data_IF_911046470821
#
_entry.id   IF_911046470821
#
_cell.length_a   1.000
_cell.length_b   1.000
_cell.length_c   1.000
_cell.angle_alpha   90.00
_cell.angle_beta   90.00
_cell.angle_gamma   90.00
#
_symmetry.space_group_name_H-M   'P 1'
#
loop_
_entity.id
_entity.type
_entity.pdbx_description
1 polymer ?
#
# COMPACT_ATOMS: atom_id res chain seq x y z
N UNK A 1 -11.30 -24.81 -0.99
CA UNK A 1 -10.65 -25.76 -2.49
C UNK A 1 -9.68 -25.75 -3.09
N UNK A 2 -8.96 -26.69 -2.80
CA UNK A 2 -7.39 -26.71 -3.16
C UNK A 2 -7.13 -26.79 -4.73
N UNK A 3 -6.25 -26.51 -5.61
CA UNK A 3 -6.32 -26.16 -7.13
C UNK A 3 -5.78 -27.72 -7.18
N UNK A 4 -5.31 -27.76 -8.48
CA UNK A 4 -5.04 -28.91 -9.50
C UNK A 4 -4.03 -28.61 -10.81
N UNK A 5 -3.08 -29.10 -10.83
CA UNK A 5 -2.40 -28.54 -11.69
C UNK A 5 -3.39 -28.74 -13.44
N UNK A 6 -2.94 -28.18 -14.21
CA UNK A 6 -3.68 -27.54 -14.85
C UNK A 6 -5.21 -26.92 -15.09
N UNK A 7 -5.70 -26.59 -13.82
CA UNK A 7 -6.53 -25.82 -13.40
C UNK A 7 -5.75 -23.97 -13.77
N UNK A 8 -7.53 -23.64 -14.50
CA UNK A 8 -7.36 -22.24 -14.83
C UNK A 8 -8.73 -21.35 -14.61
N UNK A 9 -8.25 -20.30 -13.88
CA UNK A 9 -8.72 -19.38 -13.00
C UNK A 9 -9.15 -18.10 -13.70
N UNK A 10 -10.38 -17.54 -13.59
CA UNK A 10 -10.54 -16.31 -13.53
C UNK A 10 -10.70 -15.13 -12.26
N UNK A 11 -10.17 -14.00 -12.37
CA UNK A 11 -9.93 -12.99 -11.48
C UNK A 11 -10.40 -11.76 -11.74
N UNK A 12 -11.49 -11.13 -11.14
CA UNK A 12 -11.80 -10.02 -11.70
C UNK A 12 -10.87 -8.52 -11.21
N UNK A 13 -10.21 -7.80 -12.01
CA UNK A 13 -8.99 -6.80 -11.50
C UNK A 13 -9.66 -5.39 -11.62
N UNK A 14 -10.27 -4.76 -10.43
CA UNK A 14 -10.70 -3.65 -10.02
C UNK A 14 -9.98 -2.61 -11.33
N UNK A 15 -8.86 -2.60 -11.44
CA UNK A 15 -8.35 -1.27 -12.45
C UNK A 15 -8.85 -1.45 -13.91
N UNK A 16 -8.31 -2.47 -13.83
CA UNK A 16 -9.45 -3.03 -15.68
C UNK A 16 -10.46 -2.81 -15.78
N UNK A 17 -11.38 -3.07 -15.05
CA UNK A 17 -12.90 -3.66 -14.90
C UNK A 17 -13.19 -4.65 -15.87
N UNK A 18 -12.62 -5.73 -15.38
CA UNK A 18 -12.25 -6.91 -16.38
C UNK A 18 -11.70 -8.30 -15.80
N UNK A 19 -12.10 -9.39 -16.13
CA UNK A 19 -11.71 -10.05 -15.72
C UNK A 19 -9.85 -10.68 -16.29
N UNK A 20 -9.63 -11.08 -15.48
CA UNK A 20 -7.92 -11.53 -16.11
C UNK A 20 -7.79 -12.96 -15.70
N UNK A 21 -6.83 -13.68 -16.25
CA UNK A 21 -6.43 -15.16 -16.22
C UNK A 21 -5.26 -15.57 -15.51
N UNK A 22 -5.15 -16.72 -14.68
CA UNK A 22 -3.88 -17.66 -14.27
C UNK A 22 -4.45 -19.13 -14.89
N UNK A 23 -2.95 -19.63 -14.78
CA UNK A 23 -3.30 -21.01 -14.72
C UNK A 23 -2.11 -21.57 -13.40
N UNK A 24 -3.12 -22.80 -13.02
CA UNK A 24 -1.84 -23.89 -11.96
C UNK A 24 -0.79 -24.25 -12.71
N UNK A 25 0.57 -24.66 -13.12
CA UNK A 25 1.42 -24.80 -13.93
C UNK A 25 1.78 -26.13 -12.72
N UNK A 26 2.14 -25.81 -11.42
CA UNK A 26 2.05 -26.77 -11.04
C UNK A 26 1.67 -26.91 -9.75
N UNK A 27 1.73 -28.07 -8.67
CA UNK A 27 1.55 -27.89 -7.52
C UNK A 27 2.55 -29.05 -6.21
N UNK A 28 2.57 -28.22 -5.46
CA UNK A 28 3.82 -28.72 -4.51
C UNK A 28 2.87 -29.78 -3.44
N UNK A 29 3.56 -31.13 -3.08
CA UNK A 29 2.93 -31.78 -1.96
C UNK A 29 4.07 -31.90 -0.63
N UNK A 30 3.70 -31.62 0.48
CA UNK A 30 3.88 -32.11 1.71
C UNK A 30 4.04 -32.86 2.63
N UNK A 31 3.69 -34.03 3.26
CA UNK A 31 3.36 -34.75 3.13
C UNK A 31 1.71 -35.33 3.68
N UNK A 32 1.70 -35.37 1.74
CA UNK A 32 0.28 -35.63 0.82
C UNK A 32 -0.66 -34.73 1.10
N UNK A 33 -0.14 -33.88 1.46
CA UNK A 33 -0.99 -32.45 1.43
C UNK A 33 -0.37 -31.13 0.34
N UNK A 34 -1.22 -30.53 -0.36
CA UNK A 34 -1.08 -29.74 -1.48
C UNK A 34 -0.76 -28.17 -0.42
N UNK A 35 0.43 -27.82 -0.33
CA UNK A 35 1.20 -26.70 0.04
C UNK A 35 0.98 -25.25 -0.98
N UNK A 36 1.73 -25.49 -1.95
CA UNK A 36 1.76 -24.35 -2.78
C UNK A 36 1.26 -24.76 -4.32
N UNK A 37 0.77 -23.83 -5.08
CA UNK A 37 0.75 -23.89 -6.52
C UNK A 37 1.73 -22.99 -6.92
N UNK A 38 2.01 -23.37 -7.88
CA UNK A 38 2.78 -22.38 -9.05
C UNK A 38 1.87 -21.56 -10.00
N UNK A 39 1.65 -20.21 -10.50
CA UNK A 39 0.73 -19.78 -11.05
C UNK A 39 1.33 -18.84 -12.00
N UNK A 40 0.93 -19.19 -13.47
CA UNK A 40 1.11 -18.42 -14.34
C UNK A 40 -0.03 -17.99 -14.94
N UNK A 41 0.76 -15.69 -15.17
CA UNK A 41 -0.61 -15.07 -15.66
C UNK A 41 -0.65 -14.76 -16.92
N UNK A 42 -1.77 -15.27 -17.54
CA UNK A 42 -2.41 -15.20 -18.91
C UNK A 42 -2.11 -14.37 -19.46
N UNK A 43 -2.31 -13.83 -21.04
CA UNK A 43 -1.84 -13.09 -21.65
C UNK A 43 -3.75 -12.53 -21.83
N UNK A 44 -4.21 -12.52 -21.48
CA UNK A 44 -5.79 -12.83 -21.62
C UNK A 44 -6.82 -11.59 -20.85
N UNK A 45 -7.65 -11.08 -21.19
CA UNK A 45 -8.15 -10.10 -20.39
C UNK A 45 -10.36 -10.22 -20.80
N UNK A 46 -11.42 -9.97 -20.14
CA UNK A 46 -12.47 -9.81 -20.70
C UNK A 46 -13.42 -9.69 -19.49
N UNK A 47 -14.55 -8.65 -20.04
CA UNK A 47 -15.58 -8.22 -19.37
C UNK A 47 -16.12 -9.73 -18.72
N UNK A 48 -16.27 -10.71 -19.10
CA UNK A 48 -16.89 -12.01 -18.42
C UNK A 48 -15.48 -12.81 -17.89
N UNK A 49 -15.74 -13.61 -17.06
CA UNK A 49 -14.38 -14.72 -17.05
C UNK A 49 -14.82 -15.88 -18.16
N UNK A 50 -12.98 -16.44 -18.52
CA UNK A 50 -12.74 -16.61 -19.99
C UNK A 50 -14.13 -18.29 -20.20
N UNK A 51 -14.15 -18.16 -21.14
CA UNK A 51 -15.04 -19.35 -22.02
C UNK A 51 -14.38 -20.59 -21.57
N UNK A 52 -14.83 -21.79 -21.62
CA UNK A 52 -14.14 -23.00 -21.85
C UNK A 52 -13.78 -23.44 -23.17
N UNK A 53 -14.37 -22.77 -24.68
CA UNK A 53 -14.16 -22.65 -25.80
C UNK A 53 -12.73 -22.07 -25.94
N UNK A 54 -12.10 -20.87 -25.52
CA UNK A 54 -10.97 -19.86 -25.67
C UNK A 54 -10.15 -20.94 -24.45
N UNK A 55 -9.74 -21.80 -23.89
CA UNK A 55 -8.98 -22.80 -22.98
C UNK A 55 -7.76 -23.34 -23.81
N UNK A 56 -7.91 -23.40 -25.26
CA UNK A 56 -7.02 -23.79 -26.14
C UNK A 56 -6.07 -22.31 -26.73
N UNK A 57 -6.80 -21.50 -26.61
CA UNK A 57 -6.10 -20.37 -27.25
C UNK A 57 -5.28 -19.49 -26.45
N UNK A 58 -4.95 -20.26 -25.21
CA UNK A 58 -4.42 -18.99 -23.91
C UNK A 58 -2.64 -19.03 -24.15
N UNK A 59 -2.54 -17.96 -23.68
CA UNK A 59 -0.71 -17.69 -24.23
C UNK A 59 -0.77 -17.06 -22.47
N UNK A 60 0.84 -17.63 -22.46
CA UNK A 60 1.41 -16.91 -21.31
C UNK A 60 1.89 -15.59 -21.46
N UNK A 61 1.66 -14.69 -20.45
CA UNK A 61 2.02 -13.07 -20.53
C UNK A 61 3.47 -13.04 -19.90
N UNK A 62 4.06 -12.39 -20.73
CA UNK A 62 5.51 -12.15 -20.65
C UNK A 62 5.09 -10.54 -20.01
N UNK A 63 5.63 -10.36 -18.91
CA UNK A 63 6.30 -9.25 -18.03
C UNK A 63 7.29 -8.89 -18.52
N UNK A 64 7.52 -7.64 -18.94
CA UNK A 64 8.50 -6.31 -19.37
C UNK A 64 8.59 -5.33 -19.12
N UNK A 65 7.15 -4.99 -18.43
CA UNK A 65 6.99 -3.16 -17.82
C UNK A 65 8.48 -2.64 -17.50
N UNK A 66 8.65 -1.57 -17.76
CA UNK A 66 9.28 -0.27 -17.23
C UNK A 66 11.09 -0.99 -17.16
N UNK A 67 11.49 -1.22 -15.81
CA UNK A 67 12.67 -2.06 -15.92
C UNK A 67 12.71 -3.36 -15.71
N UNK A 68 11.58 -4.31 -15.62
CA UNK A 68 11.80 -5.62 -15.91
C UNK A 68 12.12 -6.24 -17.02
N UNK A 69 13.28 -7.18 -17.11
CA UNK A 69 13.22 -8.00 -17.96
C UNK A 69 12.41 -8.62 -18.69
N UNK A 70 12.28 -9.28 -19.83
CA UNK A 70 11.19 -9.71 -20.56
C UNK A 70 11.27 -11.42 -20.12
N UNK A 71 10.07 -11.81 -19.11
CA UNK A 71 10.08 -12.88 -18.75
C UNK A 71 8.67 -13.69 -18.51
N UNK A 72 8.49 -14.54 -18.25
CA UNK A 72 7.33 -15.28 -17.82
C UNK A 72 6.54 -14.44 -16.09
N UNK A 73 5.25 -14.55 -16.58
CA UNK A 73 5.42 -13.92 -14.56
C UNK A 73 4.56 -15.12 -14.26
N UNK A 74 5.20 -15.68 -13.39
CA UNK A 74 5.16 -16.88 -12.41
C UNK A 74 5.57 -16.63 -11.26
N UNK A 75 4.90 -17.19 -10.11
CA UNK A 75 4.94 -16.86 -8.46
C UNK A 75 4.25 -18.35 -7.66
N UNK A 76 4.80 -18.69 -6.98
CA UNK A 76 3.89 -19.45 -5.96
C UNK A 76 3.32 -18.88 -4.81
N UNK A 77 2.16 -19.85 -4.54
CA UNK A 77 1.38 -18.85 -3.66
C UNK A 77 0.74 -20.58 -2.80
N UNK A 78 -0.02 -19.96 -1.84
CA UNK A 78 -0.87 -21.34 -1.18
C UNK A 78 -1.35 -22.10 -2.08
N UNK A 79 -1.87 -23.09 -2.14
CA UNK A 79 -2.79 -24.43 -2.94
C UNK A 79 -3.74 -24.21 -2.60
N UNK A 80 -4.31 -23.32 -1.15
CA UNK A 80 -6.13 -23.19 -1.58
C UNK A 80 -6.28 -21.95 -2.21
N UNK A 81 -7.81 -22.06 -3.03
CA UNK A 81 -8.04 -21.23 -3.89
C UNK A 81 -8.30 -20.36 -3.20
N UNK A 82 -8.07 -19.13 -3.14
CA UNK A 82 -9.03 -17.64 -2.60
C UNK A 82 -10.44 -17.32 -3.01
N UNK A 83 -11.04 -16.90 -2.47
CA UNK A 83 -12.71 -16.50 -2.65
C UNK A 83 -12.46 -15.52 -3.70
N UNK A 84 -13.49 -15.46 -4.94
CA UNK A 84 -13.04 -14.73 -5.76
C UNK A 84 -12.73 -14.92 -7.00
N UNK A 85 -11.61 -16.01 -6.97
CA UNK A 85 -11.05 -16.76 -8.51
C UNK A 85 -12.33 -17.84 -8.72
N UNK A 86 -12.50 -17.95 -9.77
CA UNK A 86 -13.93 -18.25 -10.63
C UNK A 86 -13.18 -19.43 -11.59
N UNK A 87 -13.26 -20.50 -11.11
CA UNK A 87 -12.25 -21.98 -12.00
C UNK A 87 -13.06 -22.06 -13.42
N UNK A 88 -12.58 -22.12 -14.57
CA UNK A 88 -13.00 -22.29 -15.68
C UNK A 88 -13.07 -23.35 -16.19
N UNK A 89 -11.97 -24.05 -16.29
CA UNK A 89 -11.77 -25.26 -16.94
C UNK A 89 -9.99 -26.16 -16.33
N UNK A 90 -9.48 -26.77 -17.17
CA UNK A 90 -8.18 -27.55 -16.98
C UNK A 90 -7.83 -27.74 -18.29
N UNK A 91 -6.32 -27.60 -18.36
CA UNK A 91 -5.75 -27.73 -19.57
C UNK A 91 -4.53 -27.81 -19.52
N UNK A 92 -3.71 -28.66 -20.29
CA UNK A 92 -2.25 -28.77 -19.77
C UNK A 92 -1.35 -27.81 -19.90
N UNK A 93 -0.75 -27.82 -18.76
CA UNK A 93 0.35 -26.73 -18.51
C UNK A 93 0.97 -26.14 -19.83
N UNK A 94 0.91 -24.78 -19.52
CA UNK A 94 1.50 -23.69 -20.86
C UNK A 94 2.70 -24.07 -20.72
N UNK A 95 3.37 -24.18 -19.46
CA UNK A 95 4.59 -24.16 -19.60
C UNK A 95 5.13 -25.03 -18.26
N UNK A 96 6.45 -25.78 -18.84
CA UNK A 96 7.11 -26.53 -17.46
C UNK A 96 7.90 -26.16 -16.69
N UNK A 97 7.95 -24.84 -16.53
CA UNK A 97 9.17 -23.94 -15.89
C UNK A 97 8.75 -23.95 -14.40
N UNK A 98 9.79 -23.50 -13.44
CA UNK A 98 9.30 -23.46 -12.01
C UNK A 98 10.10 -22.08 -11.89
N UNK A 99 9.29 -21.39 -11.08
CA UNK A 99 10.06 -20.60 -10.15
C UNK A 99 10.18 -20.30 -8.43
N UNK A 100 11.46 -19.75 -8.04
CA UNK A 100 11.19 -19.24 -6.77
C UNK A 100 10.99 -18.10 -5.95
N UNK A 101 10.13 -17.46 -6.73
CA UNK A 101 9.46 -16.35 -6.05
C UNK A 101 8.17 -16.88 -5.79
N UNK A 102 8.12 -16.53 -4.38
CA UNK A 102 6.90 -16.84 -3.36
C UNK A 102 5.78 -15.66 -3.29
N UNK A 103 4.79 -15.66 -3.34
CA UNK A 103 3.82 -14.79 -2.70
C UNK A 103 3.07 -14.94 -1.45
N UNK A 104 2.94 -14.06 -0.78
CA UNK A 104 2.00 -14.23 0.57
C UNK A 104 0.55 -14.95 0.04
N UNK A 105 -0.32 -14.53 -1.16
CA UNK A 105 -1.22 -14.88 -1.57
C UNK A 105 -1.42 -14.75 -3.08
N UNK A 106 -2.22 -15.20 -3.83
CA UNK A 106 -2.90 -14.85 -5.79
C UNK A 106 -3.32 -13.99 -5.59
N UNK A 107 -2.70 -13.45 -6.77
CA UNK A 107 -2.21 -11.91 -7.11
C UNK A 107 -3.43 -11.23 -7.67
N UNK A 108 -4.29 -10.49 -7.92
CA UNK A 108 -5.49 -9.67 -8.10
C UNK A 108 -5.56 -9.40 -9.45
N UNK A 109 -4.70 -9.63 -10.31
CA UNK A 109 -4.24 -9.07 -11.31
C UNK A 109 -3.55 -8.27 -11.87
N UNK A 110 -3.25 -7.52 -10.60
CA UNK A 110 -2.07 -6.25 -11.15
C UNK A 110 -1.16 -5.82 -11.72
N UNK A 111 0.00 -6.98 -11.78
CA UNK A 111 1.15 -6.98 -12.36
C UNK A 111 0.70 -7.30 -13.98
N UNK A 112 -0.70 -7.86 -14.09
CA UNK A 112 -0.93 -7.94 -15.61
C UNK A 112 -1.71 -6.88 -15.97
N UNK A 113 -2.54 -5.99 -15.24
CA UNK A 113 -2.75 -4.35 -15.35
C UNK A 113 -1.41 -3.17 -15.66
N UNK A 114 -0.38 -3.72 -15.15
CA UNK A 114 0.74 -2.89 -15.42
C UNK A 114 1.09 -2.95 -16.47
N UNK A 115 1.35 -4.58 -16.71
CA UNK A 115 1.63 -5.04 -18.45
C UNK A 115 0.93 -4.30 -19.15
N UNK A 116 -0.51 -4.58 -19.36
CA UNK A 116 -1.40 -3.86 -20.14
C UNK A 116 -1.10 -2.44 -20.64
N UNK A 117 -0.83 -1.62 -19.52
CA UNK A 117 -0.85 0.22 -19.19
C UNK A 117 0.52 0.11 -20.33
N UNK A 118 1.38 -0.45 -19.80
CA UNK A 118 3.14 -0.56 -20.17
C UNK A 118 2.70 -1.17 -22.16
N UNK A 119 2.01 -1.60 -22.60
CA UNK A 119 1.73 -2.01 -24.10
C UNK A 119 0.94 -0.76 -24.37
N UNK A 120 0.44 0.03 -23.77
CA UNK A 120 -0.18 0.82 -24.44
C UNK A 120 0.54 2.05 -24.99
N UNK A 121 2.14 2.14 -24.17
CA UNK A 121 3.04 2.67 -24.71
C UNK A 121 3.70 2.36 -26.05
N UNK A 122 3.61 3.57 -27.10
CA UNK A 122 4.20 3.69 -28.36
C UNK A 122 5.84 2.54 -28.40
N UNK A 123 5.66 1.62 -29.17
CA UNK A 123 6.63 0.65 -29.21
C UNK A 123 8.14 1.21 -29.25
N UNK A 124 8.22 2.54 -29.78
CA UNK A 124 9.43 3.26 -30.10
C UNK A 124 10.20 3.77 -28.84
N UNK A 125 8.96 4.53 -27.88
CA UNK A 125 9.61 4.97 -27.12
C UNK A 125 9.68 3.51 -25.63
N UNK A 126 9.23 2.57 -25.71
CA UNK A 126 9.51 2.02 -25.06
C UNK A 126 10.84 1.16 -24.81
N UNK A 127 11.30 0.75 -26.33
CA UNK A 127 12.31 0.18 -26.99
C UNK A 127 13.55 1.52 -26.38
N UNK A 128 12.94 2.52 -26.84
CA UNK A 128 14.38 4.08 -26.43
C UNK A 128 14.58 3.49 -24.99
N UNK A 129 13.02 3.53 -23.91
CA UNK A 129 13.29 3.27 -22.72
C UNK A 129 14.58 2.17 -22.17
N UNK A 130 14.41 1.00 -22.60
CA UNK A 130 15.51 0.09 -22.32
C UNK A 130 16.41 -0.24 -22.60
N UNK A 131 16.63 0.59 -23.82
CA UNK A 131 17.87 0.78 -24.58
C UNK A 131 18.63 1.95 -23.38
N UNK A 132 18.20 3.16 -22.88
CA UNK A 132 18.91 3.90 -22.37
C UNK A 132 18.75 3.46 -21.05
N UNK A 133 18.31 2.11 -20.17
CA UNK A 133 17.69 1.67 -18.79
C UNK A 133 19.19 0.57 -18.67
N UNK A 134 19.54 -0.01 -19.63
CA UNK A 134 21.11 -0.38 -20.16
C UNK A 134 22.23 0.34 -20.62
N UNK A 135 22.10 1.02 -21.01
CA UNK A 135 23.06 1.94 -21.24
C UNK A 135 24.25 2.22 -19.95
N UNK A 136 25.21 2.67 -20.31
CA UNK A 136 26.17 3.54 -19.46
C UNK A 136 26.94 4.83 -19.77
N UNK A 137 25.80 5.12 -20.63
CA UNK A 137 26.08 6.71 -21.36
C UNK A 137 25.61 7.79 -20.17
N UNK A 138 26.15 8.90 -20.15
CA UNK A 138 26.05 9.69 -19.47
C UNK A 138 25.54 11.27 -19.77
N UNK A 139 25.56 12.03 -18.90
CA UNK A 139 24.79 13.28 -19.22
C UNK A 139 25.04 14.38 -18.34
N UNK A 140 25.52 15.66 -18.34
CA UNK A 140 25.51 16.66 -17.68
C UNK A 140 23.90 17.52 -17.43
N UNK A 141 24.08 17.74 -15.97
CA UNK A 141 22.42 18.23 -15.52
C UNK A 141 22.86 18.80 -13.93
N UNK A 142 21.77 19.82 -14.21
CA UNK A 142 22.48 20.70 -12.78
C UNK A 142 23.71 20.72 -12.19
N UNK A 143 24.66 20.79 -13.71
CA UNK A 143 26.48 21.06 -12.81
C UNK A 143 26.95 19.76 -12.21
N UNK A 144 26.36 18.58 -12.43
CA UNK A 144 26.85 17.05 -12.01
C UNK A 144 26.67 15.98 -13.29
N UNK A 145 27.27 15.34 -13.75
CA UNK A 145 27.58 14.10 -14.14
C UNK A 145 26.45 13.04 -13.79
N UNK A 146 25.52 11.97 -14.93
CA UNK A 146 24.72 11.20 -14.30
C UNK A 146 24.27 10.32 -15.07
N UNK A 147 24.36 9.33 -15.09
CA UNK A 147 23.69 8.18 -16.05
C UNK A 147 22.52 8.60 -16.87
N UNK A 148 22.20 8.36 -17.71
CA UNK A 148 20.77 8.52 -18.89
C UNK A 148 19.86 7.76 -18.07
N UNK A 149 20.48 6.61 -17.26
CA UNK A 149 19.31 5.58 -17.09
C UNK A 149 18.59 5.99 -15.57
N UNK A 150 18.85 7.43 -15.15
CA UNK A 150 18.42 7.92 -13.92
C UNK A 150 17.26 7.82 -13.80
N UNK A 151 16.55 6.85 -12.66
CA UNK A 151 15.06 6.81 -12.36
C UNK A 151 14.48 7.79 -11.49
N UNK A 152 15.04 8.15 -10.98
CA UNK A 152 14.75 9.67 -9.45
C UNK A 152 14.99 10.46 -9.99
N UNK A 153 14.20 12.01 -9.47
CA UNK A 153 14.82 13.07 -9.52
C UNK A 153 14.38 14.11 -8.57
N UNK A 154 15.05 14.85 -7.80
CA UNK A 154 14.21 16.01 -6.73
C UNK A 154 14.98 17.45 -6.64
N UNK A 155 14.40 18.21 -7.28
CA UNK A 155 14.61 19.54 -7.43
C UNK A 155 15.42 20.24 -6.25
N UNK A 156 15.88 19.09 -5.05
CA UNK A 156 16.22 20.19 -3.67
C UNK A 156 17.38 19.69 -4.09
N UNK A 157 18.11 18.45 -4.86
CA UNK A 157 19.51 18.44 -4.98
C UNK A 157 19.99 18.76 -6.61
N UNK A 158 18.80 18.70 -7.35
CA UNK A 158 19.35 18.81 -8.85
C UNK A 158 18.37 19.85 -9.57
N UNK A 159 18.50 21.30 -9.15
CA UNK A 159 17.71 22.53 -9.47
C UNK A 159 17.89 22.51 -11.07
N UNK A 160 16.97 22.83 -11.31
CA UNK A 160 15.73 23.46 -13.06
C UNK A 160 14.85 24.12 -12.90
N UNK A 161 14.70 24.83 -14.06
CA UNK A 161 13.55 25.89 -14.05
C UNK A 161 12.58 25.16 -15.28
N UNK A 162 12.93 24.46 -15.82
CA UNK A 162 11.79 23.70 -17.37
C UNK A 162 12.24 22.40 -17.02
N UNK A 163 10.72 22.05 -16.87
CA UNK A 163 10.74 20.30 -16.96
C UNK A 163 11.15 19.91 -18.38
N UNK A 164 11.06 20.38 -19.29
CA UNK A 164 11.28 20.06 -20.62
C UNK A 164 13.19 19.50 -20.42
N UNK A 165 13.77 20.35 -19.99
CA UNK A 165 15.31 19.72 -19.48
C UNK A 165 15.15 18.34 -19.19
N UNK A 166 14.13 17.51 -18.67
CA UNK A 166 14.17 16.35 -18.19
C UNK A 166 14.12 15.33 -19.05
N UNK A 167 13.92 15.61 -20.56
CA UNK A 167 14.31 14.22 -21.66
C UNK A 167 15.80 14.40 -21.50
N UNK A 168 16.53 14.70 -21.09
CA UNK A 168 17.72 14.43 -20.66
C UNK A 168 18.33 12.71 -20.24
N UNK A 169 17.18 12.35 -19.38
CA UNK A 169 16.57 11.23 -18.31
C UNK A 169 15.64 10.59 -18.80
N UNK A 170 15.70 9.44 -20.39
CA UNK A 170 14.69 8.71 -20.81
C UNK A 170 13.96 7.62 -19.80
N UNK A 171 14.69 7.41 -18.93
CA UNK A 171 14.40 6.42 -17.73
C UNK A 171 13.64 6.98 -16.61
N UNK A 172 13.15 8.33 -16.60
CA UNK A 172 12.82 8.96 -15.20
C UNK A 172 11.65 8.27 -15.35
N UNK A 173 11.32 8.35 -13.86
CA UNK A 173 9.89 7.49 -13.30
C UNK A 173 9.22 7.93 -12.11
N UNK A 174 9.79 9.03 -11.15
CA UNK A 174 9.74 9.30 -10.25
C UNK A 174 10.05 10.91 -10.16
N UNK A 175 9.76 11.33 -9.80
CA UNK A 175 10.18 13.33 -9.54
C UNK A 175 9.23 13.69 -8.32
N UNK A 176 10.11 14.32 -7.17
CA UNK A 176 10.14 15.22 -6.27
C UNK A 176 10.05 16.38 -6.09
N UNK A 177 9.34 16.98 -6.06
CA UNK A 177 9.47 18.88 -6.63
C UNK A 177 9.05 18.93 -5.30
N UNK A 178 9.15 20.31 -4.87
CA UNK A 178 9.40 21.48 -4.03
C UNK A 178 8.76 22.83 -4.05
N UNK A 179 8.73 22.46 -5.71
CA UNK A 179 8.53 24.19 -6.59
C UNK A 179 7.94 23.97 -7.46
N UNK A 180 6.90 25.03 -7.98
CA UNK A 180 5.96 24.78 -9.58
C UNK A 180 7.50 24.70 -10.48
N UNK A 181 7.59 24.15 -11.83
CA UNK A 181 8.22 24.14 -12.99
C UNK A 181 7.77 24.64 -14.07
N UNK A 182 8.18 25.24 -15.21
CA UNK A 182 7.81 25.54 -16.42
C UNK A 182 7.57 24.71 -16.87
N UNK A 183 6.36 24.22 -17.67
CA UNK A 183 6.21 23.17 -18.38
C UNK A 183 5.76 22.13 -18.17
N UNK A 184 5.98 21.80 -16.75
CA UNK A 184 5.90 20.30 -16.01
C UNK A 184 4.54 19.18 -16.41
N UNK A 185 3.36 20.49 -17.17
CA UNK A 185 2.38 19.42 -17.54
C UNK A 185 2.34 19.00 -19.07
N UNK A 186 3.25 19.53 -19.61
CA UNK A 186 3.57 19.12 -21.36
C UNK A 186 4.82 18.10 -20.89
N UNK A 187 6.04 18.20 -20.48
CA UNK A 187 6.67 17.35 -19.72
C UNK A 187 5.75 16.25 -19.30
N UNK A 188 4.51 15.89 -18.13
CA UNK A 188 4.54 14.56 -18.12
C UNK A 188 3.24 14.22 -18.78
N UNK A 189 2.42 14.60 -19.75
CA UNK A 189 1.50 14.65 -21.01
C UNK A 189 2.58 13.74 -22.07
N UNK A 190 4.25 14.50 -22.90
CA UNK A 190 4.99 13.80 -23.23
C UNK A 190 5.70 12.90 -23.09
N UNK A 191 6.36 12.56 -21.65
CA UNK A 191 7.04 11.45 -21.29
C UNK A 191 6.00 10.42 -20.48
N UNK A 192 5.44 9.12 -20.79
CA UNK A 192 4.77 8.30 -20.08
C UNK A 192 5.38 7.30 -19.36
N UNK A 193 6.84 7.88 -18.72
CA UNK A 193 6.75 7.14 -17.92
C UNK A 193 6.98 7.35 -16.26
N UNK A 194 6.84 8.58 -16.10
CA UNK A 194 6.70 9.16 -15.01
C UNK A 194 5.21 8.83 -14.25
N UNK A 195 5.68 7.77 -13.79
CA UNK A 195 4.41 7.01 -12.67
C UNK A 195 4.35 7.62 -11.31
N UNK A 196 4.99 8.24 -10.57
CA UNK A 196 5.14 8.46 -9.37
C UNK A 196 5.49 10.48 -9.69
N UNK A 197 4.39 10.90 -8.76
CA UNK A 197 5.02 12.65 -8.07
C UNK A 197 4.89 12.84 -7.81
N UNK A 198 5.65 13.73 -6.68
CA UNK A 198 5.48 14.56 -5.24
C UNK A 198 5.79 15.62 -5.65
N UNK A 199 4.38 16.72 -5.25
CA UNK A 199 4.60 18.04 -6.08
C UNK A 199 4.32 18.36 -4.52
N UNK A 200 5.16 19.81 -3.56
CA UNK A 200 5.11 20.26 -2.61
C UNK A 200 5.14 22.28 -2.66
N UNK A 201 4.29 22.71 -2.11
CA UNK A 201 5.14 24.18 -2.25
C UNK A 201 5.09 25.29 -3.77
N UNK A 202 4.00 24.67 -4.25
CA UNK A 202 3.74 24.47 -5.73
C UNK A 202 2.42 25.62 -6.16
N UNK A 203 2.16 26.28 -5.18
CA UNK A 203 1.41 27.94 -5.30
C UNK A 203 0.45 27.71 -6.12
N UNK A 204 -0.22 26.53 -6.70
CA UNK A 204 -0.95 26.44 -7.92
C UNK A 204 -2.67 26.46 -7.17
N UNK A 205 -3.42 26.88 -7.89
CA UNK A 205 -5.29 26.80 -7.28
C UNK A 205 -5.81 26.00 -7.58
N UNK A 206 -5.29 25.60 -8.89
CA UNK A 206 -5.65 24.43 -9.76
C UNK A 206 -4.74 23.51 -10.22
N UNK A 207 -5.15 22.36 -10.20
CA UNK A 207 -3.76 21.05 -10.50
C UNK A 207 -4.62 20.07 -11.55
N UNK A 208 -4.28 20.13 -12.39
CA UNK A 208 -4.64 18.75 -13.73
C UNK A 208 -3.94 17.90 -14.04
N UNK A 209 -4.18 16.54 -13.79
CA UNK A 209 -3.04 15.48 -14.14
C UNK A 209 -3.60 14.79 -14.74
N UNK A 210 -5.57 14.75 -15.64
CA UNK A 210 -6.35 14.56 -15.81
C UNK A 210 -5.66 13.12 -17.30
N UNK A 211 -4.56 14.38 -18.22
CA UNK A 211 -4.00 13.48 -19.43
C UNK A 211 -2.88 12.63 -19.32
N UNK A 212 -1.84 12.76 -17.68
CA UNK A 212 -1.04 12.00 -17.41
C UNK A 212 -0.96 10.94 -16.83
N UNK A 213 0.09 9.81 -17.14
CA UNK A 213 0.32 8.45 -16.41
C UNK A 213 0.73 7.78 -15.36
N UNK A 214 0.30 9.57 -14.58
CA UNK A 214 1.00 8.86 -13.12
C UNK A 214 -0.04 7.89 -11.75
N UNK A 215 0.45 7.00 -11.60
CA UNK A 215 -0.51 5.66 -10.56
C UNK A 215 -0.13 6.45 -9.16
N UNK A 216 1.04 7.10 -8.71
CA UNK A 216 1.27 7.37 -7.31
C UNK A 216 1.50 9.01 -7.57
N UNK A 217 0.46 9.60 -6.78
CA UNK A 217 0.54 11.10 -6.71
C UNK A 217 0.43 11.55 -5.12
N UNK A 218 1.58 12.10 -4.48
CA UNK A 218 1.66 13.08 -3.21
C UNK A 218 1.40 14.92 -3.74
N UNK A 219 0.96 15.33 -3.18
CA UNK A 219 0.42 16.64 -3.67
C UNK A 219 -0.48 17.34 -2.63
N UNK A 220 0.77 18.68 -2.59
CA UNK A 220 0.45 19.99 -1.03
C UNK A 220 -0.82 20.24 -1.24
N UNK A 221 -2.10 19.90 -0.58
CA UNK A 221 -3.15 20.49 -0.91
C UNK A 221 -3.19 21.88 -0.84
N UNK A 222 -2.60 22.89 -0.27
CA UNK A 222 -2.52 24.21 0.77
C UNK A 222 -2.89 25.10 -0.38
N UNK A 223 -3.74 26.20 -0.31
CA UNK A 223 -4.44 26.73 -1.42
C UNK A 223 -4.99 26.10 -2.80
N UNK A 224 -5.13 24.90 -2.71
CA UNK A 224 -5.69 24.45 -4.12
C UNK A 224 -7.43 24.23 -4.19
N UNK A 225 -7.83 24.62 -4.75
CA UNK A 225 -9.52 24.43 -5.03
C UNK A 225 -10.40 23.72 -5.60
N UNK A 226 -8.86 23.23 -6.85
CA UNK A 226 -9.51 21.78 -7.79
C UNK A 226 -8.43 21.19 -7.90
N UNK A 227 -8.73 19.84 -8.01
CA UNK A 227 -7.45 18.86 -7.98
C UNK A 227 -8.21 18.17 -9.20
N UNK A 228 -7.55 17.48 -10.10
CA UNK A 228 -7.94 16.77 -11.88
C UNK A 228 -7.24 15.09 -11.68
N UNK A 229 -7.78 14.19 -11.90
CA UNK A 229 -6.83 12.95 -11.60
C UNK A 229 -7.35 11.94 -12.94
N UNK A 230 -5.78 11.67 -13.61
CA UNK A 230 -6.37 10.43 -14.21
C UNK A 230 -7.14 9.29 -13.67
N UNK A 231 -7.72 8.51 -14.97
CA UNK A 231 -8.49 7.55 -14.49
C UNK A 231 -7.48 6.33 -14.22
N UNK A 232 -6.05 6.39 -14.38
CA UNK A 232 -5.15 5.15 -14.14
C UNK A 232 -4.49 5.88 -12.68
N UNK A 233 -4.92 6.85 -11.94
CA UNK A 233 -4.67 7.25 -10.32
C UNK A 233 -4.70 5.93 -9.19
N UNK A 234 -3.70 4.79 -8.59
CA UNK A 234 -3.44 3.68 -8.03
C UNK A 234 -3.79 4.58 -6.42
N UNK A 235 -2.62 5.37 -5.64
CA UNK A 235 -2.65 6.26 -5.11
C UNK A 235 -2.69 7.62 -4.60
N UNK A 236 -3.08 8.12 -3.82
CA UNK A 236 -3.27 9.20 -3.21
C UNK A 236 -3.04 9.88 -2.49
N UNK A 237 -1.95 11.00 -2.03
CA UNK A 237 -1.37 11.31 -0.78
C UNK A 237 -1.74 12.61 -0.72
N UNK A 238 -2.34 13.22 -0.01
CA UNK A 238 -3.11 14.77 -0.01
C UNK A 238 -1.85 15.02 1.52
N UNK A 239 -1.32 16.03 1.41
CA UNK A 239 -0.73 16.70 2.27
C UNK A 239 -0.90 18.19 2.28
N UNK A 240 -0.62 18.86 3.69
CA UNK A 240 -0.52 20.24 3.68
C UNK A 240 -2.42 20.54 4.78
N UNK A 241 -3.12 21.97 4.13
CA UNK A 241 -4.05 22.59 4.69
C UNK A 241 -4.78 22.16 3.22
N UNK A 242 -6.24 21.30 3.30
CA UNK A 242 -7.19 20.78 2.72
C UNK A 242 -8.52 22.15 2.74
N UNK A 243 -8.86 22.71 1.98
CA UNK A 243 -10.00 23.37 2.25
C UNK A 243 -11.21 22.80 2.15
N UNK A 244 -12.36 23.53 3.12
CA UNK A 244 -13.52 22.61 2.87
C UNK A 244 -14.20 22.03 1.92
N UNK A 245 -14.10 23.18 0.81
CA UNK A 245 -14.85 23.33 -0.95
C UNK A 245 -13.65 22.82 -1.56
N UNK A 246 -12.69 22.00 -1.73
CA UNK A 246 -11.31 21.64 -2.45
C UNK A 246 -12.29 20.71 -3.33
N UNK A 247 -12.17 20.75 -4.36
CA UNK A 247 -13.11 19.80 -5.38
C UNK A 247 -11.63 18.68 -5.91
N UNK A 248 -12.09 17.15 -5.52
CA UNK A 248 -10.96 16.47 -6.56
C UNK A 248 -12.03 15.83 -7.24
N UNK A 249 -11.76 16.06 -8.91
CA UNK A 249 -12.55 15.48 -10.20
C UNK A 249 -11.63 14.09 -10.51
N UNK A 250 -12.10 13.10 -10.18
CA UNK A 250 -11.78 11.12 -10.60
C UNK A 250 -12.73 10.83 -11.28
N UNK A 251 -12.59 9.93 -11.68
CA UNK A 251 -13.29 8.93 -12.43
C UNK A 251 -14.18 8.15 -11.57
N UNK A 252 -15.13 8.21 -10.95
CA UNK A 252 -16.39 7.07 -10.27
C UNK A 252 -16.41 7.66 -8.96
N UNK A 253 -16.08 9.25 -8.48
CA UNK A 253 -15.96 9.28 -7.18
C UNK A 253 -15.14 8.69 -6.51
N UNK A 254 -13.87 8.33 -6.81
CA UNK A 254 -12.68 7.70 -6.47
C UNK A 254 -13.00 6.40 -6.37
N UNK A 255 -13.75 6.02 -6.96
CA UNK A 255 -14.25 3.87 -7.08
C UNK A 255 -12.75 3.24 -7.42
N UNK A 256 -12.18 2.78 -6.75
CA UNK A 256 -10.94 1.95 -6.91
C UNK A 256 -8.88 2.76 -6.63
N UNK A 257 -9.67 3.78 -5.90
CA UNK A 257 -8.03 4.61 -5.47
C UNK A 257 -7.93 4.35 -4.15
N UNK A 258 -6.90 4.46 -3.85
CA UNK A 258 -6.25 4.49 -2.20
C UNK A 258 -6.00 5.47 -1.90
N UNK A 259 -6.39 6.16 -1.17
CA UNK A 259 -6.15 7.06 -0.23
C UNK A 259 -5.38 7.44 0.74
N UNK A 260 -4.20 7.51 0.75
CA UNK A 260 -2.79 7.56 1.81
C UNK A 260 -2.78 9.24 1.89
N UNK A 261 -2.95 8.91 4.03
CA UNK A 261 -2.97 9.83 4.31
C UNK A 261 -2.32 9.75 6.38
N UNK A 262 -2.18 10.69 6.85
CA UNK A 262 -1.36 10.46 8.04
C UNK A 262 -2.08 10.66 8.83
N UNK A 263 -2.31 11.09 9.92
CA UNK A 263 -2.55 11.06 11.33
C UNK A 263 -4.41 11.33 11.66
N UNK A 264 -4.98 11.97 10.29
CA UNK A 264 -6.30 11.67 10.28
C UNK A 264 -6.85 11.56 8.83
N UNK A 265 -8.27 11.37 8.32
CA UNK A 265 -8.70 10.91 7.25
C UNK A 265 -9.50 12.40 6.86
N UNK A 266 -9.19 13.28 5.98
CA UNK A 266 -9.85 14.28 5.51
C UNK A 266 -11.05 13.76 5.08
N UNK A 267 -11.86 14.96 4.85
CA UNK A 267 -13.31 14.48 3.88
C UNK A 267 -13.39 15.54 2.90
N UNK A 268 -13.25 14.76 1.74
CA UNK A 268 -13.10 15.54 0.45
C UNK A 268 -13.90 15.05 -0.57
N UNK A 269 -14.46 16.47 -1.44
CA UNK A 269 -15.18 16.15 -2.01
C UNK A 269 -15.03 15.67 -3.55
N UNK A 270 -16.11 14.48 -3.84
CA UNK A 270 -15.21 13.66 -5.23
C UNK A 270 -14.40 12.83 -5.02
N UNK A 271 -14.38 12.17 -3.79
CA UNK A 271 -14.21 10.69 -3.14
C UNK A 271 -15.13 10.47 -2.48
N UNK A 272 -16.33 10.54 -2.89
CA UNK A 272 -17.72 9.63 -2.16
C UNK A 272 -18.10 8.30 -2.46
N UNK A 273 -16.71 7.73 -3.27
CA UNK A 273 -17.18 6.32 -3.22
C UNK A 273 -15.78 5.91 -3.11
N UNK A 274 -14.64 6.22 -2.36
CA UNK A 274 -13.52 5.65 -2.34
C UNK A 274 -13.84 4.41 -1.58
N UNK A 275 -12.97 3.72 -1.92
CA UNK A 275 -12.68 2.19 -1.92
C UNK A 275 -12.02 1.34 -0.58
N UNK A 276 -10.72 2.34 -0.93
CA UNK A 276 -9.51 2.03 0.07
C UNK A 276 -8.68 3.25 0.65
N UNK A 277 -8.51 2.90 1.83
CA UNK A 277 -7.70 4.32 3.19
C UNK A 277 -6.66 3.39 3.79
N UNK A 278 -5.49 4.05 3.69
CA UNK A 278 -4.15 3.96 4.47
C UNK A 278 -3.83 5.16 5.34
N UNK A 279 -3.83 4.76 6.54
CA UNK A 279 -3.58 5.96 7.68
C UNK A 279 -2.55 5.30 8.61
N UNK A 280 -1.71 6.40 8.32
CA UNK A 280 0.15 5.90 9.05
C UNK A 280 -0.04 7.33 10.20
N UNK A 281 0.61 6.49 11.12
CA UNK A 281 1.38 7.48 12.56
C UNK A 281 0.33 7.93 13.09
N UNK A 282 -1.25 7.20 13.33
CA UNK A 282 -2.22 7.01 14.48
C UNK A 282 -1.90 7.56 15.58
N UNK A 283 -1.95 8.59 15.98
CA UNK A 283 -1.46 9.00 17.94
C UNK A 283 -3.32 8.68 18.39
N UNK A 284 -4.79 9.45 17.55
CA UNK A 284 -5.84 9.54 17.72
C UNK A 284 -6.65 9.14 17.22
N UNK A 285 -7.33 7.76 17.00
CA UNK A 285 -8.14 7.96 15.37
C UNK A 285 -9.52 7.73 15.89
N UNK A 286 -11.19 7.94 14.93
CA UNK A 286 -12.31 7.93 15.46
C UNK A 286 -12.66 6.91 14.31
N UNK A 287 -13.18 5.37 14.76
CA UNK A 287 -13.73 4.79 13.96
C UNK A 287 -15.17 5.36 13.36
N UNK A 288 -16.08 5.85 13.90
CA UNK A 288 -17.12 5.86 13.57
C UNK A 288 -17.03 7.50 12.38
N UNK A 289 -15.91 8.59 12.57
CA UNK A 289 -15.75 9.66 11.74
C UNK A 289 -15.29 9.14 10.12
N UNK A 290 -14.51 7.81 10.27
CA UNK A 290 -14.19 7.04 9.41
C UNK A 290 -15.47 6.18 8.51
N UNK A 291 -16.27 5.85 9.54
CA UNK A 291 -17.53 4.67 8.63
C UNK A 291 -18.30 6.40 7.74
N UNK A 292 -19.00 7.68 8.84
CA UNK A 292 -19.80 8.44 8.17
C UNK A 292 -18.69 8.87 6.80
N UNK A 293 -17.32 9.65 7.24
CA UNK A 293 -16.74 10.09 6.01
C UNK A 293 -16.73 9.28 4.56
N UNK A 294 -16.40 7.40 4.63
CA UNK A 294 -16.10 6.96 3.23
C UNK A 294 -16.81 5.49 3.44
N UNK A 295 -18.19 5.95 3.84
CA UNK A 295 -18.71 4.21 3.54
C UNK A 295 -18.73 3.12 3.40
N UNK A 296 -18.25 3.12 1.80
CA UNK A 296 -18.14 1.90 1.33
C UNK A 296 -16.52 1.17 1.09
N UNK A 297 -15.82 1.96 1.80
CA UNK A 297 -14.58 1.04 1.83
C UNK A 297 -14.63 -0.21 1.93
N UNK A 298 -13.78 -0.40 1.23
CA UNK A 298 -13.24 -2.42 0.67
C UNK A 298 -12.42 -2.48 1.84
N UNK A 299 -10.73 -1.42 1.75
CA UNK A 299 -10.10 -2.08 2.09
C UNK A 299 -9.45 -0.80 3.37
N UNK A 300 -9.41 -1.27 4.60
CA UNK A 300 -9.25 -0.54 6.08
C UNK A 300 -7.25 -0.71 6.37
N UNK A 301 -6.58 0.06 5.99
CA UNK A 301 -5.25 -0.05 6.90
C UNK A 301 -4.89 0.92 7.83
N UNK A 302 -4.37 0.52 9.03
CA UNK A 302 -4.17 1.97 10.33
C UNK A 302 -3.16 1.22 10.71
N UNK A 303 -1.60 2.29 10.78
CA UNK A 303 -0.53 2.06 11.61
C UNK A 303 -0.91 3.02 12.63
N UNK A 304 -0.77 2.36 13.97
CA UNK A 304 -0.26 3.73 15.16
C UNK A 304 1.03 3.90 15.29
N UNK A 305 1.21 4.65 16.33
CA UNK A 305 2.89 5.48 16.29
C UNK A 305 2.83 5.80 18.61
N UNK A 306 2.05 3.97 18.74
CA UNK A 306 1.26 3.23 19.04
C UNK A 306 -0.15 4.38 19.31
N UNK A 307 -1.10 4.00 18.71
CA UNK A 307 -2.05 5.19 18.78
C UNK A 307 -3.18 4.65 19.23
N UNK A 308 -4.48 5.56 19.56
CA UNK A 308 -5.74 5.00 20.52
C UNK A 308 -6.59 5.04 19.22
N UNK A 309 -7.90 4.27 19.10
CA UNK A 309 -8.89 4.05 18.59
C UNK A 309 -10.08 4.36 19.20
N UNK A 310 -10.97 5.45 18.65
CA UNK A 310 -12.00 4.94 19.60
C UNK A 310 -13.46 4.44 18.52
N UNK A 311 -14.32 4.29 18.98
CA UNK A 311 -15.39 3.62 18.65
C UNK A 311 -15.16 2.85 18.02
N UNK A 312 -14.43 1.72 18.02
CA UNK A 312 -13.45 0.49 17.22
C UNK A 312 -14.81 -0.28 16.81
N UNK A 313 -15.91 -0.63 17.13
CA UNK A 313 -17.19 -0.87 16.85
C UNK A 313 -18.05 -0.75 15.51
N UNK A 314 -17.80 0.83 14.98
CA UNK A 314 -18.21 0.90 14.19
C UNK A 314 -17.32 0.33 12.96
N UNK A 315 -16.41 -0.37 12.67
CA UNK A 315 -16.10 -1.26 12.09
C UNK A 315 -17.09 -2.56 11.03
N UNK A 316 -17.80 -2.51 12.20
CA UNK A 316 -19.15 -3.42 11.55
C UNK A 316 -20.63 -2.62 10.77
N UNK A 317 -19.69 -1.50 10.32
CA UNK A 317 -21.13 -0.27 9.22
C UNK A 317 -20.00 -0.78 8.01
N UNK A 318 -19.08 -1.18 7.38
CA UNK A 318 -18.29 -1.46 6.12
C UNK A 318 -18.70 -2.83 5.92
N UNK A 319 -19.81 -2.90 5.52
CA UNK A 319 -21.05 -4.40 5.02
C UNK A 319 -20.15 -4.98 3.63
N UNK A 320 -19.12 -3.96 2.98
CA UNK A 320 -18.58 -4.67 2.03
C UNK A 320 -17.19 -4.74 2.02
N UNK A 321 -16.67 -4.83 3.40
CA UNK A 321 -15.32 -4.97 3.72
C UNK A 321 -14.48 -5.63 3.60
N UNK A 322 -13.35 -6.17 2.80
CA UNK A 322 -12.36 -6.96 2.08
C UNK A 322 -11.55 -7.38 3.11
N UNK A 323 -10.97 -6.13 3.11
CA UNK A 323 -9.41 -6.41 4.03
C UNK A 323 -9.12 -5.18 4.81
N UNK A 324 -9.37 -5.61 6.23
CA UNK A 324 -8.64 -4.81 7.46
C UNK A 324 -7.53 -5.22 7.91
N UNK A 325 -6.71 -4.30 8.03
CA UNK A 325 -5.62 -4.24 8.89
C UNK A 325 -5.16 -3.89 9.74
N UNK A 326 -4.55 -3.71 11.12
CA UNK A 326 -4.59 -2.79 11.93
C UNK A 326 -2.77 -3.46 12.94
N UNK A 327 -2.18 -2.16 13.42
CA UNK A 327 -0.39 -2.18 13.43
C UNK A 327 -0.49 -1.19 14.70
N UNK A 328 -0.16 -1.28 15.70
CA UNK A 328 0.65 -0.63 16.75
C UNK A 328 -0.67 0.34 17.27
N UNK A 329 -1.94 -0.64 17.63
CA UNK A 329 -3.31 0.28 17.75
C UNK A 329 -3.91 -0.70 19.12
N UNK A 330 -4.03 0.47 19.78
CA UNK A 330 -5.06 0.48 21.46
C UNK A 330 -6.68 1.30 21.64
N UNK A 331 -6.96 1.51 22.41
CA UNK A 331 -8.34 1.95 23.09
C UNK A 331 -9.75 0.96 22.83
N UNK A 332 -9.38 -0.25 22.41
CA UNK A 332 -10.58 -1.58 22.20
C UNK A 332 -10.62 -2.37 23.37
N UNK A 333 -11.11 -2.70 23.20
CA UNK A 333 -11.68 -3.90 23.97
C UNK A 333 -12.03 -5.41 23.56
N UNK A 334 -12.61 -6.94 23.98
CA UNK A 334 -13.51 -7.85 23.76
C UNK A 334 -15.03 -7.64 23.13
N UNK A 335 -15.32 -6.57 23.39
CA UNK A 335 -16.70 -6.09 23.64
C UNK A 335 -17.04 -5.32 22.20
N UNK A 336 -15.89 -4.50 21.34
CA UNK A 336 -15.67 -3.40 20.61
C UNK A 336 -15.69 -4.45 19.19
N UNK A 337 -14.86 -5.92 19.16
CA UNK A 337 -14.66 -6.74 18.07
C UNK A 337 -15.88 -6.74 17.38
N UNK A 338 -16.17 -6.98 15.71
CA UNK A 338 -17.23 -6.90 15.50
C UNK A 338 -17.70 -8.16 15.01
N UNK A 339 -18.75 -8.94 15.29
CA UNK A 339 -18.99 -9.99 14.81
C UNK A 339 -18.76 -10.49 13.24
N UNK A 340 -18.08 -11.70 12.82
CA UNK A 340 -18.02 -11.99 11.43
C UNK A 340 -19.31 -11.92 10.69
N UNK A 341 -20.27 -12.29 10.85
CA UNK A 341 -21.97 -11.97 10.64
C UNK A 341 -21.89 -10.37 10.16
N UNK A 342 -21.33 -9.03 10.83
CA UNK A 342 -21.36 -8.15 9.98
C UNK A 342 -20.17 -7.72 9.12
N UNK A 343 -19.29 -8.64 8.93
CA UNK A 343 -18.01 -8.67 7.83
C UNK A 343 -18.22 -9.88 7.24
N UNK A 344 -19.29 -9.88 6.36
CA UNK A 344 -19.57 -11.03 5.74
C UNK A 344 -18.64 -10.94 4.02
N UNK A 345 -18.03 -10.10 3.17
CA UNK A 345 -17.12 -10.23 2.51
C UNK A 345 -15.23 -10.10 2.97
N UNK A 346 -15.53 -10.09 4.33
CA UNK A 346 -14.23 -10.06 4.82
C UNK A 346 -13.31 -11.45 4.66
N UNK A 347 -12.64 -11.29 3.93
CA UNK A 347 -11.08 -12.41 3.11
C UNK A 347 -10.03 -12.30 4.04
N UNK A 348 -9.66 -11.16 4.70
CA UNK A 348 -8.22 -10.77 5.58
C UNK A 348 -8.51 -10.01 6.95
N UNK A 349 -8.35 -10.25 7.80
CA UNK A 349 -8.39 -10.12 8.97
C UNK A 349 -6.92 -10.09 9.94
N UNK A 350 -6.20 -8.45 9.45
CA UNK A 350 -4.88 -9.08 10.06
C UNK A 350 -4.94 -7.92 11.48
N UNK A 351 -3.93 -8.34 12.38
CA UNK A 351 -4.29 -7.23 13.44
C UNK A 351 -2.40 -7.34 14.14
N UNK A 352 -1.85 -6.63 14.77
CA UNK A 352 -0.61 -6.68 15.48
C UNK A 352 -0.63 -5.48 16.39
N UNK A 353 0.32 -6.18 17.64
CA UNK A 353 0.25 -5.09 18.73
C UNK A 353 -0.73 -4.61 18.90
N UNK A 354 -1.64 -5.33 19.51
CA UNK A 354 -3.30 -4.94 19.84
C UNK A 354 -3.73 -5.03 21.29
N UNK A 355 -4.76 -4.81 21.80
CA UNK A 355 -4.92 -5.36 23.00
C UNK A 355 -4.88 -6.90 23.45
N UNK A 356 -4.33 -7.43 24.79
CA UNK A 356 -4.53 -9.15 24.83
C UNK A 356 -6.17 -9.55 24.41
N UNK A 357 -6.81 -8.59 25.63
CA UNK A 357 -8.33 -9.19 25.70
C UNK A 357 -8.97 -9.30 24.06
N UNK A 358 -8.69 -7.93 23.14
CA UNK A 358 -9.41 -7.79 21.89
C UNK A 358 -8.88 -8.96 20.94
N UNK A 359 -7.37 -9.11 21.36
CA UNK A 359 -6.51 -10.14 20.60
C UNK A 359 -7.23 -11.76 20.47
N UNK A 360 -7.59 -12.00 21.77
CA UNK A 360 -8.41 -13.36 22.14
C UNK A 360 -9.40 -13.48 22.19
N UNK A 361 -10.36 -12.56 21.84
CA UNK A 361 -11.51 -12.15 21.35
C UNK A 361 -11.90 -12.40 19.73
N UNK A 362 -10.87 -11.45 19.17
CA UNK A 362 -10.61 -11.80 17.69
C UNK A 362 -10.42 -13.37 17.10
N UNK A 363 -9.37 -14.37 17.90
CA UNK A 363 -9.03 -15.47 17.08
C UNK A 363 -10.52 -16.23 17.54
N UNK A 364 -10.98 -16.15 18.75
CA UNK A 364 -12.17 -16.95 18.83
C UNK A 364 -13.13 -16.71 18.10
N UNK A 365 -13.59 -15.32 18.26
CA UNK A 365 -14.92 -14.81 16.90
C UNK A 365 -14.51 -15.32 15.57
N UNK A 366 -13.71 -15.76 14.96
CA UNK A 366 -12.91 -15.52 13.55
C UNK A 366 -12.25 -17.08 13.71
N UNK A 367 -12.70 -18.32 14.79
CA UNK A 367 -11.81 -19.44 14.42
C UNK A 367 -12.81 -19.91 13.39
N UNK A 368 -13.68 -20.04 13.22
CA UNK A 368 -14.44 -20.53 11.98
C UNK A 368 -14.25 -20.40 10.69
N UNK A 369 -14.31 -19.36 10.88
CA UNK A 369 -14.31 -17.99 9.55
C UNK A 369 -12.66 -18.50 8.70
N UNK A 370 -11.42 -18.65 9.67
CA UNK A 370 -10.25 -19.03 9.57
C UNK A 370 -10.10 -20.37 9.03
N UNK A 371 -10.62 -21.39 9.29
CA UNK A 371 -10.93 -22.92 8.55
C UNK A 371 -12.14 -22.53 7.01
N UNK A 372 -13.08 -21.58 6.97
CA UNK A 372 -13.21 -20.96 5.59
C UNK A 372 -12.79 -20.83 4.94
N UNK A 373 -11.16 -20.20 5.25
CA UNK A 373 -10.46 -19.40 4.45
C UNK A 373 -10.34 -17.95 4.08
N UNK A 374 -10.73 -17.34 5.37
CA UNK A 374 -10.15 -16.04 6.08
C UNK A 374 -8.60 -16.20 6.40
N UNK A 375 -8.08 -15.24 5.74
CA UNK A 375 -6.55 -14.92 6.09
C UNK A 375 -6.51 -14.06 7.23
N UNK A 376 -6.39 -14.80 8.16
CA UNK A 376 -6.70 -14.37 9.95
C UNK A 376 -5.28 -14.17 10.69
N UNK A 377 -4.83 -13.19 10.66
CA UNK A 377 -2.97 -12.57 11.43
C UNK A 377 -3.31 -12.43 12.43
N UNK A 378 -3.33 -12.94 13.64
CA UNK A 378 -3.15 -11.75 15.23
C UNK A 378 -2.16 -11.83 15.66
N UNK A 379 -1.38 -11.09 15.86
CA UNK A 379 0.11 -11.40 16.64
C UNK A 379 0.45 -10.43 17.70
N UNK A 380 1.41 -10.22 18.28
CA UNK A 380 1.51 -9.49 19.35
C UNK A 380 0.40 -8.92 20.11
N UNK A 381 -0.28 -9.72 21.02
CA UNK A 381 -0.82 -9.48 22.11
C UNK A 381 -0.58 -8.70 23.08
N UNK A 382 -0.99 -7.55 23.68
CA UNK A 382 -0.13 -6.69 24.29
C UNK A 382 -1.02 -6.19 25.85
N UNK A 383 -0.45 -6.60 27.02
CA UNK A 383 -0.94 -6.21 28.23
C UNK A 383 -1.10 -4.77 28.39
N UNK A 384 -1.84 -3.85 29.50
CA UNK A 384 -1.76 -2.46 29.69
C UNK A 384 -0.83 -2.40 30.00
N UNK A 385 0.15 -3.38 31.13
CA UNK A 385 1.43 -2.81 31.38
C UNK A 385 2.62 -2.99 30.29
N UNK A 386 2.27 -3.54 29.71
CA UNK A 386 3.40 -3.61 28.20
C UNK A 386 3.15 -2.39 27.61
N UNK A 387 2.26 -1.83 27.40
CA UNK A 387 1.97 -0.63 26.57
C UNK A 387 2.37 0.68 27.35
N UNK A 388 2.04 0.94 28.68
CA UNK A 388 2.54 2.12 29.58
C UNK A 388 4.11 1.63 29.57
N UNK A 389 5.12 0.99 29.74
CA UNK A 389 6.41 0.53 29.25
C UNK A 389 7.16 0.78 28.77
N UNK A 390 5.91 0.65 26.76
CA UNK A 390 6.68 1.22 25.57
C UNK A 390 6.24 1.69 24.90
N UNK A 391 5.01 2.93 25.57
CA UNK A 391 4.50 3.92 24.60
C UNK A 391 5.35 4.39 23.74
N UNK A 392 6.60 5.35 24.86
CA UNK A 392 7.52 6.74 24.34
C UNK A 392 9.07 5.60 23.64
N UNK A 393 8.72 4.01 24.11
CA UNK A 393 9.63 3.53 23.94
C UNK A 393 10.70 3.16 22.40
N UNK A 394 11.43 3.89 21.75
CA UNK A 394 11.88 3.59 20.06
C UNK A 394 12.50 2.03 20.25
N UNK A 395 13.02 0.86 20.77
CA UNK A 395 12.78 -0.08 20.56
C UNK A 395 11.41 -1.45 20.81
N UNK A 396 10.25 -0.15 21.13
CA UNK A 396 9.34 -1.29 21.54
C UNK A 396 9.19 -2.32 20.24
N UNK A 397 9.30 -1.79 19.06
CA UNK A 397 8.97 -2.85 17.51
C UNK A 397 10.18 -3.88 17.63
N UNK A 398 11.34 -3.78 17.99
CA UNK A 398 12.15 -4.85 18.09
C UNK A 398 11.49 -6.16 19.02
N UNK A 399 10.71 -6.02 19.70
CA UNK A 399 9.59 -6.97 20.93
C UNK A 399 9.30 -8.27 19.85
N UNK A 400 9.53 -8.99 19.42
CA UNK A 400 9.16 -9.84 18.80
C UNK A 400 9.40 -10.13 17.19
N UNK A 401 10.59 -8.94 16.76
CA UNK A 401 11.09 -8.75 15.38
C UNK A 401 11.93 -10.67 15.09
N UNK A 402 11.15 -10.85 13.91
CA UNK A 402 12.11 -11.96 13.52
C UNK A 402 13.49 -12.35 13.50
N UNK A 403 14.25 -11.24 13.04
CA UNK A 403 15.69 -10.93 13.02
C UNK A 403 16.46 -10.26 14.18
N UNK A 404 15.56 -10.27 15.34
CA UNK A 404 16.43 -9.90 16.41
C UNK A 404 15.97 -10.71 17.37
N UNK A 405 17.45 -11.03 18.10
CA UNK A 405 17.28 -11.99 19.44
C UNK A 405 16.30 -11.68 21.04
N UNK A 406 15.03 -12.29 21.18
CA UNK A 406 14.44 -11.64 22.58
C UNK A 406 15.55 -11.14 23.13
N UNK A 407 16.62 -11.47 23.85
CA UNK A 407 17.41 -11.08 24.57
C UNK A 407 17.82 -9.87 24.40
N UNK A 408 18.11 -9.73 23.21
CA UNK A 408 18.78 -8.31 22.90
C UNK A 408 17.62 -6.99 22.68
N UNK A 409 16.18 -7.52 22.13
CA UNK A 409 14.94 -6.28 22.22
C UNK A 409 14.76 -6.50 23.42
N UNK A 410 14.85 -6.97 24.45
CA UNK A 410 14.53 -6.89 26.20
C UNK A 410 15.93 -6.09 26.85
N UNK A 411 17.21 -6.45 26.64
CA UNK A 411 17.95 -5.62 27.04
C UNK A 411 18.16 -4.27 26.40
N UNK A 412 17.87 -3.48 25.18
CA UNK A 412 17.74 -2.45 24.84
C UNK A 412 16.09 -2.02 25.33
N UNK A 413 15.39 -2.52 25.56
CA UNK A 413 14.00 -1.80 26.01
C UNK A 413 14.12 -1.28 27.17
N UNK A 414 14.88 -2.36 28.48
CA UNK A 414 15.54 -2.30 29.99
C UNK A 414 16.66 -0.93 30.04
N UNK A 415 17.42 -0.92 28.94
CA UNK A 415 18.56 0.23 29.04
C UNK A 415 17.52 1.47 28.56
N UNK A 416 17.05 1.65 27.96
CA UNK A 416 15.83 2.93 27.57
C UNK A 416 14.90 2.77 28.79
N UNK A 417 14.40 2.28 29.64
CA UNK A 417 13.59 2.58 30.36
C UNK A 417 14.48 3.05 31.76
N UNK A 418 15.67 2.52 31.87
CA UNK A 418 16.67 2.76 33.14
C UNK A 418 17.30 4.06 32.96
N UNK A 419 17.40 4.36 31.78
CA UNK A 419 18.28 5.54 31.35
C UNK A 419 17.01 6.75 31.62
N UNK A 420 15.84 6.96 30.61
CA UNK A 420 15.16 7.52 30.37
C UNK A 420 14.30 8.00 32.00
N UNK A 421 14.63 6.81 33.03
CA UNK A 421 14.03 6.94 34.33
C UNK A 421 15.09 8.22 35.01
N UNK A 422 16.31 7.35 34.83
CA UNK A 422 17.75 8.41 35.14
C UNK A 422 17.65 9.99 35.15
N UNK A 423 17.30 9.91 33.67
CA UNK A 423 16.94 11.52 32.79
C UNK A 423 15.87 12.26 33.70
N UNK A 424 14.82 11.88 34.10
CA UNK A 424 13.49 12.18 34.82
C UNK A 424 13.67 12.58 36.06
N UNK A 425 14.60 11.80 36.70
CA UNK A 425 15.08 12.10 38.17
C UNK A 425 16.08 12.75 38.18
N UNK A 426 17.41 13.13 36.91
CA UNK A 426 17.69 14.42 37.15
C UNK A 426 17.30 15.79 37.13
N UNK A 427 15.92 15.46 35.86
CA UNK A 427 15.31 17.40 36.01
C UNK A 427 14.54 17.49 36.33
N UNK A 428 14.75 17.43 37.56
CA UNK A 428 14.09 17.70 38.96
C UNK A 428 12.56 17.82 38.95
N UNK A 429 11.48 17.22 38.14
CA UNK A 429 10.25 17.37 37.63
C UNK A 429 9.53 15.90 37.50
N UNK A 430 8.91 15.61 38.07
CA UNK A 430 8.02 14.31 37.79
C UNK A 430 6.82 14.28 36.82
N UNK A 431 6.76 13.85 35.36
CA UNK A 431 5.85 14.07 34.97
C UNK A 431 4.51 13.25 35.26
N UNK A 432 3.75 14.23 35.72
CA UNK A 432 2.24 13.57 36.22
C UNK A 432 1.75 12.63 35.92
N UNK A 433 1.56 11.77 37.07
CA UNK A 433 1.15 10.71 37.33
C UNK A 433 -0.51 10.25 36.29
N UNK A 434 -0.45 10.08 35.15
CA UNK A 434 -1.81 10.00 34.02
C UNK A 434 -2.67 8.45 35.14
N UNK A 435 -2.68 8.74 36.16
CA UNK A 435 -3.53 7.36 36.75
C UNK A 435 -4.67 8.34 37.32
N UNK A 436 -5.98 8.14 36.62
CA UNK A 436 -7.31 8.84 36.71
C UNK A 436 -7.70 10.39 35.70
N UNK A 437 -8.76 9.88 34.89
CA UNK A 437 -9.51 10.93 34.18
C UNK A 437 -9.06 11.46 32.77
N UNK A 438 -9.36 10.80 31.53
CA UNK A 438 -8.98 11.29 30.35
C UNK A 438 -9.46 12.50 30.35
N UNK A 439 -8.57 13.81 30.43
CA UNK A 439 -8.36 14.81 29.80
C UNK A 439 -7.57 15.53 29.47
N UNK A 440 -7.48 16.43 28.45
CA UNK A 440 -6.03 16.84 27.71
C UNK A 440 -5.82 17.55 28.60
N UNK A 441 -4.81 18.35 28.88
CA UNK A 441 -4.00 20.01 28.80
C UNK A 441 -3.52 20.23 27.20
N UNK A 442 -3.60 20.29 26.58
CA UNK A 442 -2.60 20.96 25.02
C UNK A 442 -1.68 22.11 25.66
N UNK A 443 -0.49 21.64 26.06
CA UNK A 443 0.86 22.56 25.70
C UNK A 443 2.07 22.14 24.72
N UNK A 444 2.28 23.30 23.63
CA UNK A 444 2.84 22.53 22.65
C UNK A 444 4.28 22.66 23.25
N UNK A 445 5.16 21.66 22.82
CA UNK A 445 6.21 21.49 22.95
C UNK A 445 7.02 21.97 21.49
N UNK A 446 8.31 22.65 21.79
CA UNK A 446 8.82 23.41 20.83
C UNK A 446 9.07 21.94 19.29
N UNK A 447 8.93 22.53 17.90
CA UNK A 447 9.38 21.94 17.07
C UNK A 447 10.79 21.80 16.82
N UNK A 448 11.82 20.58 17.53
CA UNK A 448 12.86 20.57 17.04
C UNK A 448 12.52 19.78 15.77
N UNK A 449 13.39 20.45 14.52
CA UNK A 449 13.38 20.24 13.27
C UNK A 449 14.10 18.92 13.41
N UNK A 450 13.71 17.99 12.88
CA UNK A 450 14.75 16.53 12.69
C UNK A 450 14.32 16.60 11.33
N UNK A 451 15.14 16.73 10.79
CA UNK A 451 15.85 16.19 9.15
C UNK A 451 15.46 14.94 9.09
N UNK A 452 14.91 14.23 8.46
CA UNK A 452 14.59 12.75 8.39
C UNK A 452 15.71 12.48 6.99
N UNK A 453 16.52 11.84 7.29
CA UNK A 453 17.82 11.23 6.25
C UNK A 453 17.09 10.10 6.28
N UNK A 454 16.45 9.87 5.24
CA UNK A 454 16.50 8.53 4.02
C UNK A 454 17.65 7.43 4.61
N UNK A 455 17.48 6.49 4.95
CA UNK A 455 18.42 5.51 4.88
C UNK A 455 18.20 4.11 3.89
N UNK A 456 19.24 4.29 2.71
CA UNK A 456 19.43 3.54 1.74
C UNK A 456 19.27 1.91 2.09
N UNK A 457 18.30 1.37 0.81
CA UNK A 457 18.00 -0.03 0.95
C UNK A 457 18.90 -0.22 -0.12
N UNK A 458 20.25 -0.83 0.33
CA UNK A 458 21.35 -1.34 -0.49
C UNK A 458 20.62 -2.85 -0.81
N UNK A 459 20.23 -3.05 -2.03
CA UNK A 459 20.12 -4.70 -2.23
C UNK A 459 21.78 -5.16 -2.71
N UNK A 460 21.77 -6.49 -2.02
CA UNK A 460 22.52 -7.04 -2.84
C UNK A 460 21.62 -8.64 -2.76
#
# INVERSE_FOLDING_TARGET
MYADAGDVYCVYNIRLKQYTACQVTRVEEHGGKKTHATLLALDWQGNKPLGAAELADLKPLYKDFMYWERGLHMYKASAVVPAGYVRVGNTAPLCGEDTQRYASFWGDGYDVYRQLRWQQIPEKQRKAFKKAAKSKKTVMFAGREYGISKQNLSDVWDDFEDAMELKAFPCLSSLFLTKWHKNLYEYLEEYPFITRLCLENHGQTVLDFSNTRITDLSVDMTGVESLYLNEGLDSLNLKGEIKENCKVCTAEKGAGLILEVGKSVPKVRGLENLTAVNVMGIADFDMQNLSETYPKLKTIRLWGKPGNIANFSAVSGFEDLEVFTTVDLFGFGADDIPHPNRLPKLHRLWMSSLPEEAAKAVKKLYKKRKEDGLDLWIEKARKPEWLAQNFDNPFRDWDGAEHIPKSHAKKAAELYRKTRAGVVKLLGNPPENIGGGWQRRSKPIPEVSTKWTKNTLSTR
#
